data_IF_235865778558
#
_entry.id   IF_235865778558
#
_cell.length_a   1.000
_cell.length_b   1.000
_cell.length_c   1.000
_cell.angle_alpha   90.00
_cell.angle_beta   90.00
_cell.angle_gamma   90.00
#
_symmetry.space_group_name_H-M   'P 1'
#
loop_
_entity.id
_entity.type
_entity.pdbx_description
1 polymer ?
#
# COMPACT_ATOMS: atom_id res chain seq x y z
N UNK A 1 -0.25 12.15 -20.83
CA UNK A 1 -0.89 12.89 -20.17
C UNK A 1 -0.44 12.72 -18.85
N UNK A 2 -0.06 13.16 -17.88
CA UNK A 2 0.41 13.22 -16.69
C UNK A 2 -0.86 13.31 -16.07
N UNK A 3 -1.90 12.68 -15.03
CA UNK A 3 -2.66 12.81 -14.31
C UNK A 3 -1.86 13.61 -13.27
N UNK A 4 -2.55 14.78 -12.53
CA UNK A 4 -2.08 15.25 -11.12
C UNK A 4 -2.46 14.12 -10.12
N UNK A 5 -1.06 13.66 -9.56
CA UNK A 5 -1.40 12.60 -8.06
C UNK A 5 -2.14 13.37 -7.63
N UNK A 6 -3.22 12.82 -6.48
CA UNK A 6 -4.23 13.06 -5.75
C UNK A 6 -4.66 11.91 -4.53
N UNK A 7 -4.92 12.18 -3.18
CA UNK A 7 -4.77 11.23 -2.73
C UNK A 7 -6.57 10.63 -2.70
N UNK A 8 -6.23 9.58 -2.81
CA UNK A 8 -7.64 8.95 -3.35
C UNK A 8 -8.26 7.94 -2.20
N UNK A 9 -9.45 8.28 -1.99
CA UNK A 9 -10.23 7.60 -0.93
C UNK A 9 -10.82 6.13 -1.52
N UNK A 10 -10.68 5.32 -1.95
CA UNK A 10 -10.95 4.35 -2.53
C UNK A 10 -11.98 3.07 -1.62
N UNK A 11 -13.19 2.46 -2.08
CA UNK A 11 -13.84 1.47 -1.07
C UNK A 11 -14.42 0.56 -2.26
N UNK A 12 -13.57 -0.72 -2.32
CA UNK A 12 -13.66 -1.71 -3.08
C UNK A 12 -15.38 -1.83 -2.70
N UNK A 13 -16.18 -2.22 -3.50
CA UNK A 13 -17.15 -3.27 -4.01
C UNK A 13 -17.58 -4.20 -2.76
N UNK A 14 -16.94 -5.33 -2.81
CA UNK A 14 -17.10 -6.40 -1.81
C UNK A 14 -15.67 -6.61 -1.88
N UNK A 15 -14.79 -8.13 -0.67
CA UNK A 15 -14.22 -8.54 -0.52
C UNK A 15 -13.78 -9.19 -1.28
N UNK A 16 -12.57 -8.93 -1.92
CA UNK A 16 -12.19 -9.48 -3.08
C UNK A 16 -12.41 -9.69 -4.39
N UNK A 17 -12.89 -7.85 -4.48
CA UNK A 17 -12.91 -7.18 -5.79
C UNK A 17 -12.36 -6.04 -6.15
N UNK A 18 -11.69 -5.29 -6.78
CA UNK A 18 -10.34 -4.52 -6.90
C UNK A 18 -9.78 -3.94 -5.92
N UNK A 19 -9.96 -5.17 -5.26
CA UNK A 19 -9.04 -4.82 -3.57
C UNK A 19 -7.76 -5.34 -3.82
N UNK A 20 -6.96 -5.12 -4.40
CA UNK A 20 -5.19 -4.80 -4.64
C UNK A 20 -4.89 -4.04 -5.71
N UNK A 21 -4.00 -2.81 -5.14
CA UNK A 21 -3.41 -1.92 -5.80
C UNK A 21 -1.77 -1.95 -6.00
N UNK A 22 -1.36 -2.08 -7.08
CA UNK A 22 0.28 -2.49 -7.32
C UNK A 22 1.13 -1.44 -7.41
N UNK A 23 1.58 -0.96 -7.43
CA UNK A 23 2.64 0.20 -7.76
C UNK A 23 2.60 0.13 -9.02
N UNK A 24 2.57 1.91 -9.35
CA UNK A 24 2.38 2.25 -10.44
C UNK A 24 3.64 1.66 -11.69
N UNK A 25 4.71 1.70 -10.95
CA UNK A 25 5.85 1.27 -12.07
C UNK A 25 6.47 -0.24 -11.58
N UNK A 26 5.31 -0.81 -11.02
CA UNK A 26 5.24 -2.31 -10.97
C UNK A 26 5.52 -3.20 -12.04
N UNK A 27 6.40 -3.95 -11.66
CA UNK A 27 7.16 -5.17 -12.80
C UNK A 27 6.40 -6.02 -13.16
N UNK A 28 5.72 -6.76 -12.74
CA UNK A 28 4.82 -8.07 -12.79
C UNK A 28 3.36 -8.07 -11.92
N UNK A 29 2.66 -8.89 -12.91
CA UNK A 29 1.21 -9.12 -11.92
C UNK A 29 1.80 -10.79 -11.70
N UNK A 30 1.53 -11.72 -10.50
CA UNK A 30 1.69 -12.67 -10.00
C UNK A 30 0.79 -13.86 -11.19
N UNK A 31 1.00 -14.82 -11.51
CA UNK A 31 0.10 -15.62 -12.00
C UNK A 31 -0.22 -16.87 -10.95
N UNK A 32 -1.46 -17.06 -10.50
CA UNK A 32 -2.18 -17.66 -9.10
C UNK A 32 -2.62 -19.17 -9.85
N UNK A 33 -2.49 -19.63 -8.95
CA UNK A 33 -2.91 -21.29 -9.51
C UNK A 33 -4.29 -20.92 -9.12
N UNK A 34 -4.79 -22.05 -9.75
CA UNK A 34 -6.44 -22.08 -10.59
C UNK A 34 -7.27 -22.37 -8.97
N UNK A 35 -6.87 -23.01 -7.84
CA UNK A 35 -7.66 -23.33 -6.92
C UNK A 35 -6.36 -22.46 -5.76
N UNK A 36 -5.75 -21.35 -5.75
CA UNK A 36 -5.26 -20.43 -4.65
C UNK A 36 -6.53 -19.83 -3.77
N UNK A 37 -6.24 -20.52 -2.61
CA UNK A 37 -7.28 -20.21 -1.67
C UNK A 37 -7.44 -18.59 -0.73
N UNK A 38 -6.75 -17.71 -1.25
CA UNK A 38 -6.69 -16.34 -0.58
C UNK A 38 -7.50 -15.53 -1.83
N UNK A 39 -8.71 -15.00 -1.36
CA UNK A 39 -9.04 -13.91 -2.23
C UNK A 39 -8.63 -12.03 -2.32
N UNK A 40 -7.84 -12.03 -1.68
CA UNK A 40 -7.53 -10.54 -1.60
C UNK A 40 -6.38 -10.79 -2.74
N UNK A 41 -5.50 -11.41 -2.46
CA UNK A 41 -4.00 -11.16 -3.60
C UNK A 41 -4.55 -11.37 -5.28
N UNK A 42 -5.69 -11.56 -5.99
CA UNK A 42 -6.43 -12.37 -7.11
C UNK A 42 -7.12 -11.14 -7.94
N UNK A 43 -7.24 -10.05 -7.11
CA UNK A 43 -8.34 -8.90 -7.78
C UNK A 43 -7.48 -7.79 -7.58
N UNK A 44 -6.09 -7.43 -8.49
CA UNK A 44 -6.28 -6.09 -8.97
C UNK A 44 -7.54 -5.06 -9.40
N UNK A 45 -7.17 -4.10 -8.89
CA UNK A 45 -7.92 -2.97 -9.04
C UNK A 45 -7.38 -1.92 -10.52
N UNK A 46 -8.11 -1.38 -10.83
CA UNK A 46 -7.99 -0.19 -11.82
C UNK A 46 -6.85 0.76 -11.49
N UNK A 47 -6.53 0.68 -10.09
CA UNK A 47 -5.94 1.73 -9.79
C UNK A 47 -4.26 1.25 -9.02
N UNK A 48 -3.76 1.86 -9.11
CA UNK A 48 -2.16 1.87 -8.93
C UNK A 48 -1.97 3.40 -7.88
N UNK A 49 -0.79 2.78 -6.91
CA UNK A 49 -0.17 4.09 -6.15
C UNK A 49 1.06 4.64 -6.77
N UNK A 50 1.04 5.95 -6.95
CA UNK A 50 2.43 6.40 -7.50
C UNK A 50 3.80 6.62 -6.22
N UNK A 51 3.16 6.56 -4.72
CA UNK A 51 4.17 6.63 -3.72
C UNK A 51 3.56 5.82 -2.99
N UNK A 52 4.83 4.75 -2.16
CA UNK A 52 4.55 3.72 -1.04
C UNK A 52 4.33 3.98 -0.39
N UNK A 53 2.87 4.75 0.46
CA UNK A 53 2.44 5.49 1.93
C UNK A 53 1.25 5.21 1.85
N UNK A 54 0.96 4.97 2.96
CA UNK A 54 -0.74 4.62 3.45
C UNK A 54 -1.00 5.32 4.95
N UNK A 55 -2.12 5.82 5.41
CA UNK A 55 -1.98 6.55 6.47
C UNK A 55 -3.62 6.74 6.67
N UNK A 56 -4.02 6.43 8.16
CA UNK A 56 -5.07 6.58 8.68
C UNK A 56 -5.22 7.58 9.72
N UNK A 57 -6.07 8.44 10.15
CA UNK A 57 -6.87 9.18 11.02
C UNK A 57 -7.27 8.82 12.31
N UNK A 58 -6.97 8.66 13.42
CA UNK A 58 -7.70 8.93 14.86
C UNK A 58 -7.70 9.73 15.40
N UNK A 59 -8.71 10.42 16.00
CA UNK A 59 -9.11 11.52 16.80
C UNK A 59 -7.79 12.57 16.32
N UNK A 60 -7.07 13.51 16.93
CA UNK A 60 -6.11 14.60 16.39
C UNK A 60 -4.64 13.77 15.72
N UNK A 61 -5.00 12.33 15.78
CA UNK A 61 -3.20 11.91 15.04
C UNK A 61 -3.34 11.14 13.98
N UNK A 62 -2.61 11.33 13.03
CA UNK A 62 -2.49 10.71 11.70
C UNK A 62 -1.06 8.92 12.19
N UNK A 63 -1.58 8.32 11.78
CA UNK A 63 -0.66 6.72 11.62
C UNK A 63 -0.35 6.55 10.22
N UNK A 64 1.29 7.28 9.62
CA UNK A 64 1.79 6.13 8.17
C UNK A 64 2.46 5.29 8.21
N UNK A 65 2.36 4.63 7.32
CA UNK A 65 2.96 3.82 7.10
C UNK A 65 3.72 3.83 5.67
N UNK A 66 4.96 3.77 5.53
CA UNK A 66 5.58 4.18 4.42
C UNK A 66 6.72 2.80 3.97
N UNK A 67 6.49 2.73 2.82
CA UNK A 67 7.79 1.90 2.57
C UNK A 67 8.58 2.34 1.61
N UNK A 68 9.88 1.27 1.67
CA UNK A 68 10.47 1.30 0.57
C UNK A 68 10.38 1.67 -0.90
N UNK A 69 10.60 2.16 -1.66
CA UNK A 69 10.08 2.05 -3.12
C UNK A 69 10.10 0.78 -4.17
N UNK A 70 11.71 0.43 -3.81
CA UNK A 70 12.21 -0.92 -4.43
C UNK A 70 11.76 -1.91 -3.58
N UNK A 71 11.16 -1.77 -3.05
CA UNK A 71 10.99 -3.39 -2.09
C UNK A 71 9.12 -3.31 -2.51
N UNK A 72 8.49 -2.81 -3.38
CA UNK A 72 7.37 -2.64 -4.67
C UNK A 72 6.69 -3.29 -3.51
N UNK A 73 5.76 -2.76 -2.75
CA UNK A 73 4.90 -3.39 -1.83
C UNK A 73 3.58 -3.48 -1.98
N UNK A 74 2.84 -4.32 -2.37
CA UNK A 74 1.36 -3.96 -2.68
C UNK A 74 0.50 -3.41 -1.91
N UNK A 75 -0.61 -2.96 -2.04
CA UNK A 75 -1.31 -2.57 -1.01
C UNK A 75 -3.27 -3.45 -1.35
N UNK A 76 -3.53 -4.17 -0.24
CA UNK A 76 -4.70 -4.43 -0.57
C UNK A 76 -6.19 -3.74 0.67
N UNK A 77 -6.68 -3.79 0.26
CA UNK A 77 -8.27 -3.57 0.88
C UNK A 77 -9.66 -3.95 0.87
N UNK A 78 -10.20 -4.31 1.53
CA UNK A 78 -11.50 -4.75 1.94
C UNK A 78 -12.50 -3.77 2.28
N UNK A 79 -13.96 -3.63 1.54
CA UNK A 79 -15.23 -2.85 2.28
C UNK A 79 -14.72 -2.46 3.88
N UNK A 80 -14.58 -3.04 4.42
CA UNK A 80 -14.41 -2.65 6.02
C UNK A 80 -13.20 -2.15 5.91
N UNK A 81 -12.27 -1.96 5.68
CA UNK A 81 -10.81 -1.69 5.59
C UNK A 81 -10.19 -0.46 6.39
N UNK A 82 -12.03 0.55 5.94
CA UNK A 82 -11.66 1.95 5.93
C UNK A 82 -12.63 2.36 7.00
N UNK A 83 -13.57 1.08 7.56
CA UNK A 83 -14.73 1.55 8.38
C UNK A 83 -15.21 1.44 9.96
N UNK A 84 -15.68 1.63 10.08
CA UNK A 84 -16.31 2.06 11.40
C UNK A 84 -16.65 0.36 12.87
N UNK A 85 -16.24 -0.42 11.79
CA UNK A 85 -15.97 -2.17 12.16
C UNK A 85 -14.57 -2.38 12.41
N UNK A 86 -13.59 -3.42 11.36
CA UNK A 86 -12.87 -3.43 11.73
C UNK A 86 -11.51 -3.10 10.59
N UNK A 87 -11.13 -1.83 11.19
CA UNK A 87 -10.07 -1.23 9.63
C UNK A 87 -8.69 -2.23 9.64
N UNK A 88 -8.58 -3.05 8.51
CA UNK A 88 -7.73 -3.91 8.63
C UNK A 88 -6.56 -3.20 7.46
N UNK A 89 -5.61 -3.00 6.88
CA UNK A 89 -4.59 -2.41 6.07
C UNK A 89 -3.97 -3.75 5.78
N UNK A 90 -4.05 -5.00 4.58
CA UNK A 90 -3.41 -5.77 4.25
C UNK A 90 -2.28 -5.10 2.94
N UNK A 91 -0.86 -5.86 3.32
CA UNK A 91 0.23 -5.73 2.43
C UNK A 91 0.29 -6.85 1.74
N UNK A 92 1.11 -7.06 0.78
CA UNK A 92 1.05 -8.03 -0.09
C UNK A 92 2.83 -7.97 -0.98
N UNK A 93 3.63 -8.61 -0.64
CA UNK A 93 5.04 -8.90 -1.04
C UNK A 93 5.33 -9.98 -2.19
N UNK A 94 5.05 -9.54 -2.92
CA UNK A 94 5.51 -10.52 -4.27
C UNK A 94 6.92 -10.77 -4.81
N UNK A 95 7.90 -11.79 -4.42
CA UNK A 95 9.26 -11.98 -4.83
C UNK A 95 9.29 -12.64 -6.07
N UNK A 96 9.41 -11.98 -7.29
CA UNK A 96 9.84 -12.79 -8.25
C UNK A 96 10.62 -13.99 -8.65
N UNK A 97 10.97 -14.66 -9.07
CA UNK A 97 12.18 -15.54 -9.02
C UNK A 97 12.78 -15.94 -7.72
N UNK A 98 11.55 -16.22 -6.70
CA UNK A 98 12.24 -16.83 -5.21
C UNK A 98 13.22 -17.72 -5.51
N UNK A 99 14.67 -17.93 -4.76
CA UNK A 99 15.25 -19.13 -4.33
C UNK A 99 14.82 -19.99 -3.04
N UNK A 100 14.75 -21.69 -2.83
CA UNK A 100 14.62 -22.11 -1.59
C UNK A 100 15.54 -21.45 -0.88
N UNK A 101 15.40 -21.17 0.86
CA UNK A 101 16.84 -21.18 1.78
C UNK A 101 17.48 -19.95 1.92
N UNK A 102 16.90 -18.78 0.73
CA UNK A 102 17.10 -17.51 0.92
C UNK A 102 16.23 -16.65 1.55
N UNK A 103 17.01 -15.63 2.49
CA UNK A 103 16.63 -14.69 3.02
C UNK A 103 16.07 -13.31 2.45
N UNK A 104 15.10 -13.37 2.51
CA UNK A 104 14.52 -11.76 1.79
C UNK A 104 13.82 -10.71 3.04
N UNK A 105 13.99 -9.30 2.86
CA UNK A 105 13.74 -8.15 3.59
C UNK A 105 13.27 -6.88 3.02
N UNK A 106 12.39 -6.10 3.29
CA UNK A 106 11.77 -5.04 3.14
C UNK A 106 11.94 -4.38 4.41
N UNK A 107 11.85 -3.10 3.72
CA UNK A 107 11.98 -1.73 4.82
C UNK A 107 10.70 -1.34 4.81
N UNK A 108 10.28 -1.03 6.00
CA UNK A 108 9.41 -0.16 6.58
C UNK A 108 9.54 0.89 7.56
N UNK A 109 8.78 1.75 7.27
CA UNK A 109 8.95 2.71 8.62
C UNK A 109 7.35 3.69 8.70
N UNK A 110 7.10 3.30 9.92
CA UNK A 110 5.84 4.07 10.72
C UNK A 110 6.23 5.55 10.90
N UNK A 111 5.05 6.32 11.07
CA UNK A 111 5.42 7.69 11.38
C UNK A 111 4.16 7.96 11.66
N UNK A 112 3.93 8.62 13.20
CA UNK A 112 3.05 9.18 13.82
C UNK A 112 3.38 10.55 14.29
N UNK A 113 2.09 11.26 14.17
CA UNK A 113 2.25 12.45 14.04
C UNK A 113 0.77 13.30 14.79
N UNK A 114 0.72 14.25 14.88
CA UNK A 114 -0.34 14.91 15.16
C UNK A 114 -1.01 15.35 13.97
N UNK A 115 -2.48 15.56 13.63
CA UNK A 115 -2.94 15.58 12.29
C UNK A 115 -3.79 16.89 12.45
N UNK A 116 -3.07 17.22 11.01
CA UNK A 116 -4.00 18.89 10.72
C UNK A 116 -4.90 19.05 9.37
N UNK A 117 -4.15 18.63 8.14
CA UNK A 117 -4.44 18.78 7.23
C UNK A 117 -3.53 17.64 5.94
N UNK A 118 -4.35 17.43 4.92
CA UNK A 118 -3.09 16.30 3.84
C UNK A 118 -2.04 17.29 3.54
N UNK A 119 -2.25 18.71 3.08
CA UNK A 119 -0.55 18.66 2.86
C UNK A 119 0.51 18.90 3.69
N UNK A 120 -0.06 19.24 5.07
CA UNK A 120 0.77 19.40 6.34
C UNK A 120 1.64 17.59 6.46
N UNK A 121 0.43 16.85 6.56
CA UNK A 121 0.77 15.23 6.11
C UNK A 121 1.71 14.71 4.86
N UNK A 122 1.36 15.39 3.55
CA UNK A 122 2.12 15.43 2.53
C UNK A 122 3.70 15.38 2.47
N UNK A 123 4.09 16.64 3.48
CA UNK A 123 5.05 17.41 3.55
C UNK A 123 5.87 16.48 4.52
N UNK A 124 5.36 16.35 5.75
CA UNK A 124 6.00 15.12 6.54
C UNK A 124 6.38 13.94 5.87
N UNK A 125 5.79 13.26 5.47
CA UNK A 125 6.20 11.99 4.77
C UNK A 125 6.92 11.79 3.78
N UNK A 126 7.09 12.83 2.81
CA UNK A 126 8.18 13.59 1.64
C UNK A 126 9.49 13.36 2.30
N UNK A 127 9.48 13.54 3.93
CA UNK A 127 10.89 13.69 4.41
C UNK A 127 11.45 12.52 4.27
N UNK A 128 10.43 11.28 4.88
CA UNK A 128 10.40 10.13 5.42
C UNK A 128 10.88 9.61 4.35
N UNK A 129 9.88 9.78 2.75
CA UNK A 129 10.27 8.92 1.41
C UNK A 129 11.36 9.22 1.45
N UNK A 130 12.04 10.28 1.08
CA UNK A 130 13.23 10.75 0.85
C UNK A 130 14.37 10.10 1.55
N UNK A 131 14.36 9.87 2.78
CA UNK A 131 15.57 8.75 3.64
C UNK A 131 15.30 7.70 3.21
N UNK A 132 14.08 6.66 3.22
CA UNK A 132 13.91 5.82 2.88
C UNK A 132 14.65 5.08 1.33
N UNK A 133 14.37 6.29 0.51
CA UNK A 133 15.37 6.57 -0.81
C UNK A 133 16.83 5.67 -0.73
N UNK A 134 17.85 6.36 0.81
CA UNK A 134 18.97 6.39 0.37
C UNK A 134 19.41 4.91 1.32
N UNK A 135 17.87 3.85 1.85
CA UNK A 135 18.52 3.05 2.49
C UNK A 135 18.30 1.71 1.31
#
# INVERSE_FOLDING_TARGET
>A
MNQPETLLHARTPSHGVDSTHPPAHGAFFPELAANFPLTLVNHPSAYRYSQPWYYGIRDNYSYTQLFRDRDQIWFAQSPTGGGGKNPAWDFQWFIPDYQPGEAYGFVMRAHYAAWSDHATLQKSVQKHLSALAQD
#
